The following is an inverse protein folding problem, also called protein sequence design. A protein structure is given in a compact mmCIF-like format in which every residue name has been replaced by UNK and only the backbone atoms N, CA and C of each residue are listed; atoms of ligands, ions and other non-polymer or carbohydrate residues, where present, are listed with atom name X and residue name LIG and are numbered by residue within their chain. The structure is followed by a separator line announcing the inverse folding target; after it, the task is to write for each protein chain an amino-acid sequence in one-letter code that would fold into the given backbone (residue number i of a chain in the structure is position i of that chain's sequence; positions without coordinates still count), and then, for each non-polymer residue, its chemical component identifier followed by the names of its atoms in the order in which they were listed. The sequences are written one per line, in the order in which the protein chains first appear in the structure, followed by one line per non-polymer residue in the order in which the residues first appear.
data_IF_280203847922
#
_entry.id   IF_280203847922
#
_cell.length_a   1.000
_cell.length_b   1.000
_cell.length_c   1.000
_cell.angle_alpha   90.00
_cell.angle_beta   90.00
_cell.angle_gamma   90.00
#
_symmetry.space_group_name_H-M   'P 1'
#
loop_
_entity.id
_entity.type
_entity.pdbx_description
1 polymer ?
#
# COMPACT_ATOMS: atom_id res chain seq x y z
N UNK A 1 10.07 -11.96 -30.14
CA UNK A 1 9.97 -11.51 -28.82
C UNK A 1 9.07 -10.23 -28.45
N UNK A 2 8.07 -10.20 -27.75
CA UNK A 2 7.73 -8.94 -26.92
C UNK A 2 8.36 -8.22 -26.09
N UNK A 3 8.59 -7.34 -26.12
CA UNK A 3 9.11 -6.07 -25.37
C UNK A 3 7.93 -5.93 -23.89
N UNK A 4 8.16 -6.48 -22.92
CA UNK A 4 7.57 -6.27 -21.53
C UNK A 4 7.47 -4.80 -20.98
N UNK A 5 6.79 -4.46 -21.49
CA UNK A 5 6.83 -3.13 -20.77
C UNK A 5 6.57 -2.94 -19.46
N UNK A 6 5.73 -3.96 -18.53
CA UNK A 6 5.41 -4.10 -17.10
C UNK A 6 6.16 -5.52 -16.85
N UNK A 7 6.39 -5.18 -15.90
CA UNK A 7 6.90 -6.70 -14.94
C UNK A 7 5.47 -8.01 -14.72
N UNK A 8 5.84 -9.03 -15.04
CA UNK A 8 4.77 -9.93 -14.68
C UNK A 8 4.60 -9.96 -13.26
N UNK A 9 5.81 -10.12 -12.93
CA UNK A 9 5.88 -10.41 -10.96
C UNK A 9 6.69 -9.49 -10.78
N UNK A 10 6.06 -8.82 -9.31
CA UNK A 10 7.33 -8.22 -8.86
C UNK A 10 7.79 -8.79 -6.95
N UNK A 11 8.40 -9.52 -7.08
CA UNK A 11 9.01 -9.96 -6.04
C UNK A 11 9.49 -8.92 -4.68
N UNK A 12 8.52 -9.47 -3.13
CA UNK A 12 9.30 -8.61 -2.18
C UNK A 12 10.59 -7.98 -2.14
N UNK A 13 11.55 -9.28 -2.07
CA UNK A 13 12.59 -8.54 -2.21
C UNK A 13 12.94 -7.14 -3.41
N UNK A 14 12.50 -7.63 -4.79
CA UNK A 14 12.22 -6.17 -5.66
C UNK A 14 11.91 -5.22 -5.26
N UNK A 15 10.87 -5.32 -4.46
CA UNK A 15 10.05 -3.89 -4.05
C UNK A 15 10.91 -3.37 -2.99
N UNK A 16 11.15 -4.20 -1.82
CA UNK A 16 12.41 -3.45 -1.10
C UNK A 16 13.36 -2.86 -1.84
N UNK A 17 13.82 -3.25 -3.18
CA UNK A 17 15.65 -2.93 -3.42
C UNK A 17 14.76 -1.36 -3.89
N UNK A 18 13.48 -0.88 -4.56
CA UNK A 18 12.92 -0.13 -4.97
C UNK A 18 13.18 1.26 -4.59
N UNK A 19 13.59 2.48 -4.84
CA UNK A 19 13.74 3.62 -4.38
C UNK A 19 12.62 4.13 -3.54
N UNK A 20 13.03 5.17 -2.90
CA UNK A 20 11.49 5.76 -1.83
C UNK A 20 12.22 7.31 -2.69
N UNK A 21 11.15 7.67 -3.24
CA UNK A 21 10.91 8.65 -4.35
C UNK A 21 10.52 10.23 -3.18
N UNK A 22 10.88 11.24 -3.55
CA UNK A 22 10.98 12.47 -2.63
C UNK A 22 9.12 12.59 -2.41
N UNK A 23 9.20 13.34 -1.38
CA UNK A 23 7.97 13.04 -0.69
C UNK A 23 6.75 11.97 -0.76
N UNK A 24 7.33 10.92 -1.03
CA UNK A 24 6.83 9.72 -0.79
C UNK A 24 6.73 8.57 0.56
N UNK A 25 5.48 7.99 1.25
CA UNK A 25 5.65 7.01 1.68
C UNK A 25 5.95 5.51 1.28
N UNK A 26 5.35 5.15 0.40
CA UNK A 26 5.37 3.94 -0.55
C UNK A 26 6.81 3.95 -1.63
N UNK A 27 6.70 2.89 -1.67
CA UNK A 27 7.58 2.93 -3.21
C UNK A 27 6.53 2.28 -4.27
N UNK A 28 6.87 2.27 -5.21
CA UNK A 28 6.49 2.73 -6.71
C UNK A 28 6.60 1.26 -7.32
N UNK A 29 5.97 -0.04 -7.33
CA UNK A 29 6.45 -1.15 -7.99
C UNK A 29 5.77 -1.30 -9.74
N UNK A 30 4.26 -1.09 -9.54
CA UNK A 30 3.90 -0.83 -11.03
C UNK A 30 3.13 0.08 -10.78
N UNK A 31 3.03 1.02 -12.54
CA UNK A 31 2.27 1.81 -12.78
C UNK A 31 1.78 2.13 -13.88
N UNK A 32 0.31 1.31 -14.80
CA UNK A 32 -0.28 0.93 -15.72
C UNK A 32 -1.11 2.66 -15.88
N UNK A 33 -1.52 2.31 -17.24
CA UNK A 33 -2.77 3.99 -16.96
C UNK A 33 -4.10 3.86 -16.45
N UNK A 34 -4.34 2.45 -15.96
CA UNK A 34 -5.56 1.99 -14.95
C UNK A 34 -5.07 1.51 -13.78
N UNK A 35 -4.12 1.02 -13.45
CA UNK A 35 -3.33 0.66 -12.40
C UNK A 35 -2.18 1.23 -11.77
N UNK A 36 -2.07 1.40 -10.67
CA UNK A 36 -1.02 1.80 -9.72
C UNK A 36 -1.03 0.79 -8.19
N UNK A 37 0.39 0.49 -8.01
CA UNK A 37 1.00 -0.96 -7.46
C UNK A 37 2.16 -0.17 -6.54
N UNK A 38 1.85 0.13 -4.83
CA UNK A 38 2.97 0.36 -4.16
C UNK A 38 3.30 -0.97 -3.29
N UNK A 39 4.36 -0.73 -3.13
CA UNK A 39 5.19 -1.54 -1.58
C UNK A 39 5.24 -0.38 -0.10
N UNK A 40 4.44 -0.93 0.84
CA UNK A 40 4.38 -0.13 1.70
C UNK A 40 4.56 -0.45 3.23
N UNK A 41 5.76 0.11 4.24
CA UNK A 41 5.95 -0.46 5.23
C UNK A 41 6.05 0.42 6.28
N UNK A 42 4.76 0.97 6.80
CA UNK A 42 4.25 1.96 7.70
C UNK A 42 5.28 2.34 8.28
N UNK A 43 5.23 3.27 8.91
CA UNK A 43 6.16 4.15 10.12
C UNK A 43 5.22 4.28 11.53
N UNK A 44 5.57 4.45 12.24
CA UNK A 44 5.01 4.81 13.49
C UNK A 44 5.37 6.08 13.91
N UNK A 45 4.54 6.88 14.08
CA UNK A 45 3.18 6.99 13.47
C UNK A 45 2.79 7.03 11.93
N UNK A 46 2.09 6.27 11.68
CA UNK A 46 1.67 6.21 9.82
C UNK A 46 1.65 7.86 9.54
N UNK A 47 2.10 8.56 8.68
CA UNK A 47 1.84 9.74 8.65
C UNK A 47 1.13 10.24 7.12
N UNK A 48 0.55 9.00 6.87
CA UNK A 48 -0.50 9.49 5.59
C UNK A 48 -1.07 9.70 5.54
N UNK A 49 -2.03 10.70 4.17
CA UNK A 49 -2.83 11.17 4.04
C UNK A 49 -4.11 10.91 3.34
N UNK A 50 -5.28 11.37 3.23
CA UNK A 50 -6.54 10.96 2.08
C UNK A 50 -6.09 10.85 0.96
N UNK A 51 -6.56 10.25 0.03
CA UNK A 51 -5.90 9.88 -1.43
C UNK A 51 -7.17 10.14 -2.41
N UNK A 52 -6.59 10.48 -3.67
CA UNK A 52 -7.87 10.60 -4.30
C UNK A 52 -8.81 10.13 -5.18
N UNK A 53 -8.02 8.60 -4.65
CA UNK A 53 -8.59 7.06 -5.52
C UNK A 53 -8.60 6.11 -4.57
N UNK A 54 -9.61 5.29 -5.06
CA UNK A 54 -9.59 3.89 -4.18
C UNK A 54 -8.83 3.77 -3.78
N UNK A 55 -8.46 2.89 -2.65
CA UNK A 55 -7.04 1.77 -2.82
C UNK A 55 -7.29 1.01 -1.67
N UNK A 56 -6.91 -0.11 -1.66
CA UNK A 56 -6.49 -1.73 -0.94
C UNK A 56 -5.18 -1.80 -1.13
N UNK A 57 -5.24 -2.48 0.17
CA UNK A 57 -4.12 -3.11 0.84
C UNK A 57 -4.61 -4.47 0.75
N UNK A 58 -3.32 -5.13 0.49
CA UNK A 58 -2.79 -6.71 1.03
C UNK A 58 -1.95 -6.81 2.19
N UNK A 59 -2.15 -7.11 2.97
CA UNK A 59 -0.96 -7.54 4.07
C UNK A 59 -0.04 -8.43 4.18
N UNK A 60 0.98 -7.95 3.52
CA UNK A 60 1.87 -9.33 3.49
C UNK A 60 2.82 -9.84 5.11
N UNK A 61 2.87 -9.27 6.20
CA UNK A 61 3.23 -9.40 7.16
C UNK A 61 2.88 -8.16 8.64
N UNK A 62 3.21 -8.54 9.39
CA UNK A 62 2.90 -7.95 10.55
C UNK A 62 1.15 -7.92 10.61
N UNK A 63 0.92 -7.08 12.38
CA UNK A 63 -0.19 -7.00 12.73
C UNK A 63 -0.67 -6.06 13.37
N UNK A 64 -1.38 -5.12 13.31
CA UNK A 64 -1.98 -4.22 14.60
C UNK A 64 -3.59 -4.16 13.97
N UNK A 65 -3.56 -2.63 13.92
CA UNK A 65 -4.90 -1.97 13.83
C UNK A 65 -4.72 -1.16 12.59
N UNK A 66 -5.97 -1.14 11.50
CA UNK A 66 -6.31 -0.41 10.58
C UNK A 66 -7.61 0.56 10.80
N UNK A 67 -6.77 1.73 10.82
CA UNK A 67 -8.23 2.71 11.13
C UNK A 67 -8.90 3.33 10.19
N UNK A 68 -10.14 3.28 9.58
CA UNK A 68 -10.89 3.61 8.37
C UNK A 68 -11.95 5.08 8.98
N UNK A 69 -11.83 6.01 9.00
CA UNK A 69 -12.52 7.35 9.63
C UNK A 69 -12.57 6.98 11.01
N UNK A 70 -13.92 6.36 11.25
CA UNK A 70 -14.45 5.84 12.70
C UNK A 70 -14.01 4.80 13.19
N UNK A 71 -14.02 3.72 11.95
CA UNK A 71 -13.90 2.54 11.82
C UNK A 71 -12.28 1.74 12.29
N UNK A 72 -12.71 1.10 13.07
CA UNK A 72 -10.73 0.30 13.65
C UNK A 72 -11.39 -1.11 13.74
N UNK A 73 -10.41 -1.61 12.97
CA UNK A 73 -10.26 -3.50 12.67
C UNK A 73 -8.94 -3.87 12.80
N UNK A 74 -8.82 -5.38 13.36
CA UNK A 74 -7.47 -5.82 13.44
C UNK A 74 -7.45 -6.48 12.34
N UNK A 75 -5.75 -6.42 11.78
CA UNK A 75 -5.43 -6.99 10.56
C UNK A 75 -4.46 -8.18 11.05
N UNK A 76 -3.82 -9.02 10.20
CA UNK A 76 -3.39 -10.19 10.14
C UNK A 76 -2.81 -10.29 8.48
N UNK A 77 -1.60 -11.31 8.45
CA UNK A 77 -1.51 -11.88 7.16
C UNK A 77 -2.22 -12.13 6.03
N UNK A 78 -1.98 -11.66 4.94
CA UNK A 78 -3.45 -12.45 3.89
C UNK A 78 -4.52 -11.46 4.03
N UNK A 79 -4.55 -10.76 5.16
CA UNK A 79 -6.01 -9.59 5.03
C UNK A 79 -6.08 -8.33 3.72
N UNK A 80 -7.13 -8.13 3.51
CA UNK A 80 -7.53 -7.42 2.36
C UNK A 80 -7.84 -6.36 3.31
N UNK A 81 -7.70 -4.99 3.07
CA UNK A 81 -7.86 -3.63 3.84
C UNK A 81 -8.31 -2.94 2.36
N UNK A 82 -9.75 -1.88 2.89
CA UNK A 82 -9.83 -1.07 1.32
C UNK A 82 -10.26 0.87 2.62
N UNK A 83 -9.67 1.27 1.50
CA UNK A 83 -9.88 2.99 2.02
C UNK A 83 -10.51 3.37 0.64
N UNK A 84 -11.90 4.10 0.70
CA UNK A 84 -12.14 4.93 -0.31
C UNK A 84 -11.52 6.04 -0.80
N UNK A 85 -11.80 6.82 -1.78
CA UNK A 85 -11.83 7.97 -2.27
C UNK A 85 -11.61 8.95 -1.09
N UNK A 86 -10.46 9.73 -0.55
CA UNK A 86 -10.84 10.92 0.72
C UNK A 86 -10.78 10.40 2.07
N UNK A 87 -11.11 9.15 2.24
CA UNK A 87 -11.54 8.69 3.17
C UNK A 87 -10.34 8.49 4.49
N UNK A 88 -10.29 9.29 5.58
CA UNK A 88 -8.94 9.50 6.24
C UNK A 88 -8.79 8.03 6.90
N UNK A 89 -7.29 7.68 6.78
CA UNK A 89 -6.76 5.71 6.70
C UNK A 89 -5.40 5.49 7.40
N UNK A 90 -5.40 4.93 8.27
CA UNK A 90 -4.31 4.95 8.58
C UNK A 90 -3.85 3.40 9.62
N UNK A 91 -2.38 3.10 9.13
CA UNK A 91 -2.15 1.71 10.34
C UNK A 91 -1.81 2.49 11.86
N UNK A 92 -2.47 1.96 12.78
CA UNK A 92 -1.94 1.82 14.06
C UNK A 92 -1.72 0.78 14.74
N UNK A 93 -0.91 0.99 16.08
CA UNK A 93 -0.02 -0.23 16.63
C UNK A 93 0.34 -1.05 15.71
N UNK A 94 0.85 -1.49 14.97
CA UNK A 94 1.43 -2.16 14.37
C UNK A 94 2.66 -2.41 14.67
N UNK A 95 3.07 -3.48 13.97
CA UNK A 95 4.55 -4.54 14.52
C UNK A 95 5.10 -4.10 13.52
N UNK A 96 6.93 -3.76 13.66
CA UNK A 96 7.73 -3.02 13.14
C UNK A 96 7.87 -3.91 11.46
N UNK A 97 7.90 -5.26 11.52
CA UNK A 97 7.93 -5.91 10.44
C UNK A 97 6.81 -5.69 9.69
N UNK A 98 5.75 -5.05 9.89
CA UNK A 98 4.46 -4.68 8.85
C UNK A 98 4.65 -4.31 7.37
N UNK A 99 4.25 -5.10 6.15
CA UNK A 99 4.63 -5.03 5.08
C UNK A 99 3.16 -5.14 4.48
N UNK A 100 2.93 -4.38 3.21
CA UNK A 100 1.15 -4.10 2.36
C UNK A 100 2.16 -3.47 1.00
N UNK A 101 1.37 -4.53 0.41
CA UNK A 101 0.86 -3.87 -0.76
C UNK A 101 -0.28 -2.95 -0.69
N UNK A 102 0.07 -2.13 -2.09
CA UNK A 102 -1.01 -0.94 -1.59
C UNK A 102 -1.39 -0.83 -3.27
N UNK A 103 -2.86 -1.15 -3.87
CA UNK A 103 -3.20 -0.82 -5.32
C UNK A 103 -3.96 -0.05 -5.48
N UNK A 104 -3.64 1.34 -5.84
CA UNK A 104 -4.79 2.47 -6.21
C UNK A 104 -5.58 1.86 -7.85
N UNK A 105 -6.41 2.22 -7.59
CA UNK A 105 -7.49 2.60 -8.76
C UNK A 105 -7.11 3.53 -9.76
N UNK A 106 -7.84 3.85 -10.81
CA UNK A 106 -7.46 4.70 -11.21
C UNK A 106 -7.75 6.43 -11.36
N UNK A 107 -7.27 7.28 -11.19
CA UNK A 107 -7.16 8.43 -10.59
C UNK A 107 -8.63 9.23 -10.97
N UNK A 108 -8.47 10.13 -10.46
CA UNK A 108 -9.79 10.81 -10.59
C UNK A 108 -10.14 11.57 -12.15
#
# INVERSE_FOLDING_TARGET
MTDQKYPTRVAIEQADAQPMLANRLSKQVLNTPGLEVRWYRPHSPDLQVPHDRDEVYVVVSGQGDFVREEERVKFSPGDLLFAAKGEAHRFENHTPDTSVWVIFGPGA
#
